data_IF_828070052920
#
_entry.id   IF_828070052920
#
_cell.length_a   1.000
_cell.length_b   1.000
_cell.length_c   1.000
_cell.angle_alpha   90.00
_cell.angle_beta   90.00
_cell.angle_gamma   90.00
#
_symmetry.space_group_name_H-M   'P 1'
#
loop_
_entity.id
_entity.type
_entity.pdbx_description
1 polymer ?
#
# COMPACT_ATOMS: atom_id res chain seq x y z
N UNK A 1 -7.78 5.61 -10.87
CA UNK A 1 -7.07 4.76 -9.48
C UNK A 1 -7.17 5.21 -8.50
N UNK A 2 -7.25 4.19 -7.86
CA UNK A 2 -7.77 3.67 -6.52
C UNK A 2 -7.23 2.62 -5.60
N UNK A 3 -6.67 2.70 -4.74
CA UNK A 3 -5.99 1.50 -3.23
C UNK A 3 -7.04 2.22 -2.51
N UNK A 4 -7.87 0.53 -2.27
CA UNK A 4 -8.55 0.71 -0.87
C UNK A 4 -8.51 -1.44 -0.44
N UNK A 5 -9.21 -1.49 0.27
CA UNK A 5 -8.81 -2.89 1.01
C UNK A 5 -10.66 -2.64 2.12
N UNK A 6 -10.71 -4.14 2.90
CA UNK A 6 -11.94 -4.76 2.91
C UNK A 6 -11.50 -5.33 3.85
N UNK A 7 -11.74 -6.40 4.99
CA UNK A 7 -11.77 -7.09 5.89
C UNK A 7 -10.30 -7.03 6.70
N UNK A 8 -10.30 -5.88 6.99
CA UNK A 8 -9.14 -5.54 8.05
C UNK A 8 -9.02 -6.71 9.11
N UNK A 9 -7.97 -7.02 9.80
CA UNK A 9 -7.80 -7.98 10.68
C UNK A 9 -6.18 -7.55 11.40
N UNK A 10 -5.93 -8.18 12.30
CA UNK A 10 -5.01 -7.98 13.26
C UNK A 10 -4.56 -9.45 14.35
N UNK A 11 -5.41 -10.52 13.58
CA UNK A 11 -5.21 -12.14 14.09
C UNK A 11 -4.32 -12.47 14.94
N UNK A 12 -3.38 -12.56 13.43
CA UNK A 12 -2.20 -13.12 14.08
C UNK A 12 -0.74 -12.24 14.61
N UNK A 13 -1.75 -11.32 14.82
CA UNK A 13 -0.84 -10.21 15.91
C UNK A 13 -0.51 -10.73 16.98
N UNK A 14 0.87 -11.28 17.51
CA UNK A 14 1.09 -12.34 18.93
C UNK A 14 2.15 -11.19 19.72
N UNK A 15 2.53 -10.14 19.66
CA UNK A 15 3.53 -9.60 20.41
C UNK A 15 3.88 -7.77 19.89
N UNK A 16 4.78 -7.41 20.59
CA UNK A 16 4.58 -6.04 20.75
C UNK A 16 5.50 -5.31 19.75
N UNK A 17 6.35 -5.77 18.81
CA UNK A 17 7.59 -5.02 18.16
C UNK A 17 6.59 -4.53 16.59
N UNK A 18 7.34 -3.38 16.29
CA UNK A 18 7.05 -2.80 15.35
C UNK A 18 6.86 -3.82 13.72
N UNK A 19 7.81 -4.49 13.72
CA UNK A 19 8.01 -5.66 12.30
C UNK A 19 6.47 -6.12 12.58
N UNK A 20 6.48 -7.03 13.49
CA UNK A 20 5.19 -7.94 13.62
C UNK A 20 3.52 -6.64 13.76
N UNK A 21 3.75 -5.70 14.03
CA UNK A 21 2.25 -5.11 13.79
C UNK A 21 2.84 -4.69 11.98
N UNK A 22 3.74 -4.63 11.51
CA UNK A 22 3.34 -4.05 10.05
C UNK A 22 2.75 -5.69 9.09
N UNK A 23 3.37 -6.86 9.66
CA UNK A 23 3.12 -7.98 8.75
C UNK A 23 1.67 -8.56 8.95
N UNK A 24 1.54 -8.61 10.43
CA UNK A 24 0.37 -8.89 11.34
C UNK A 24 -1.21 -8.28 11.13
N UNK A 25 -1.00 -6.66 10.56
CA UNK A 25 -2.06 -6.07 10.27
C UNK A 25 -2.28 -6.57 8.79
N UNK A 26 -3.80 -7.05 8.07
CA UNK A 26 -3.84 -7.72 7.06
C UNK A 26 -5.27 -7.50 6.73
N UNK A 27 -5.47 -7.19 5.23
CA UNK A 27 -6.60 -6.79 4.77
C UNK A 27 -6.56 -7.55 3.30
N UNK A 28 -7.89 -7.10 2.61
CA UNK A 28 -7.84 -7.52 1.40
C UNK A 28 -7.63 -6.52 0.56
N UNK A 29 -6.40 -6.50 -0.25
CA UNK A 29 -6.36 -5.29 -0.66
C UNK A 29 -6.94 -5.43 -2.34
N UNK A 30 -6.76 -4.34 -2.94
CA UNK A 30 -8.08 -4.22 -4.25
C UNK A 30 -6.89 -2.44 -4.57
N UNK A 31 -6.45 -2.45 -5.98
CA UNK A 31 -6.17 -1.53 -6.77
C UNK A 31 -7.13 -1.52 -8.05
N UNK A 32 -7.72 -0.53 -8.20
CA UNK A 32 -8.49 -0.65 -9.19
C UNK A 32 -8.14 0.62 -10.08
N UNK A 33 -8.88 0.72 -11.40
CA UNK A 33 -8.43 2.03 -11.98
C UNK A 33 -9.97 2.28 -13.32
N UNK A 34 -10.91 2.90 -12.91
CA UNK A 34 -12.08 3.53 -13.76
C UNK A 34 -12.85 1.74 -13.73
N UNK A 35 -12.98 0.97 -12.70
CA UNK A 35 -14.00 0.04 -12.20
C UNK A 35 -13.21 -0.91 -12.97
N UNK A 36 -12.05 -1.10 -13.52
CA UNK A 36 -11.17 -2.11 -13.99
C UNK A 36 -9.68 -2.65 -12.65
N UNK A 37 -9.92 -4.04 -12.32
CA UNK A 37 -9.15 -3.94 -11.41
C UNK A 37 -7.97 -4.52 -11.90
N UNK A 38 -6.87 -3.52 -11.46
CA UNK A 38 -5.64 -3.76 -11.86
C UNK A 38 -4.71 -4.92 -10.45
N UNK A 39 -5.26 -4.89 -9.75
CA UNK A 39 -4.27 -6.13 -8.70
C UNK A 39 -5.40 -5.80 -7.54
N UNK A 40 -5.30 -7.48 -6.75
CA UNK A 40 -5.87 -7.90 -5.71
C UNK A 40 -5.07 -8.97 -5.04
N UNK A 41 -4.90 -8.48 -3.46
CA UNK A 41 -4.50 -9.96 -2.97
C UNK A 41 -5.08 -9.90 -1.60
N UNK A 42 -6.02 -10.86 -1.14
CA UNK A 42 -6.12 -11.31 0.13
C UNK A 42 -5.28 -11.55 1.68
N UNK A 43 -5.58 -11.23 2.68
CA UNK A 43 -4.52 -10.72 3.42
C UNK A 43 -3.17 -10.16 3.47
N UNK A 44 -3.27 -8.94 2.80
CA UNK A 44 -2.32 -8.17 2.33
C UNK A 44 -1.78 -7.62 3.28
N UNK A 45 -0.61 -7.36 3.95
CA UNK A 45 -0.06 -6.26 5.24
C UNK A 45 -0.12 -5.07 4.80
N UNK A 46 -1.68 -4.41 5.22
CA UNK A 46 -1.72 -2.92 4.54
C UNK A 46 -1.16 -1.94 5.73
N UNK A 47 -0.66 -2.26 6.57
CA UNK A 47 -0.08 -1.21 7.67
C UNK A 47 1.79 -1.12 6.92
N UNK A 48 2.54 -2.40 6.94
CA UNK A 48 3.62 -2.25 5.94
C UNK A 48 3.31 -1.24 4.47
N UNK A 49 2.52 -1.50 3.85
CA UNK A 49 2.47 -0.88 2.80
C UNK A 49 2.44 0.84 2.52
N UNK A 50 1.45 0.93 3.73
CA UNK A 50 0.95 2.54 4.31
C UNK A 50 2.23 2.95 5.14
N UNK A 51 3.01 2.24 5.71
CA UNK A 51 4.27 2.96 6.41
C UNK A 51 5.67 3.16 4.99
N UNK A 52 5.39 1.67 4.36
CA UNK A 52 6.57 2.24 2.43
C UNK A 52 5.92 3.29 2.09
N UNK A 53 5.24 3.08 1.58
CA UNK A 53 4.35 4.66 0.92
C UNK A 53 4.32 5.92 1.32
N UNK A 54 3.97 6.10 2.78
CA UNK A 54 4.46 7.27 3.15
C UNK A 54 6.10 7.79 3.67
N UNK A 55 6.71 7.24 3.27
CA UNK A 55 8.34 7.37 3.37
C UNK A 55 8.53 7.27 1.92
N UNK A 56 8.15 7.02 0.98
CA UNK A 56 8.55 7.20 -0.45
C UNK A 56 7.78 8.14 -0.55
N UNK A 57 6.23 8.90 -0.66
CA UNK A 57 6.17 10.25 -0.48
C UNK A 57 6.47 11.08 0.03
N UNK A 58 7.22 11.31 1.23
CA UNK A 58 8.25 12.32 1.72
C UNK A 58 9.80 12.37 1.26
N UNK A 59 10.16 11.30 0.40
CA UNK A 59 11.24 11.14 -0.76
C UNK A 59 11.48 12.51 -1.46
N UNK A 60 12.31 13.59 -1.70
CA UNK A 60 12.57 14.43 -2.54
C UNK A 60 12.34 13.88 -4.22
N UNK A 61 13.28 12.78 -4.24
CA UNK A 61 13.21 12.11 -5.61
C UNK A 61 11.87 11.01 -5.75
N UNK A 62 11.70 11.58 -6.29
CA UNK A 62 10.12 10.69 -6.84
C UNK A 62 10.80 9.46 -7.94
N UNK A 63 11.14 8.55 -7.50
CA UNK A 63 12.01 7.39 -7.89
C UNK A 63 10.63 6.39 -8.15
N UNK A 64 11.21 5.62 -9.04
CA UNK A 64 9.79 4.62 -8.95
C UNK A 64 9.71 3.43 -7.53
N UNK A 65 8.26 3.42 -6.93
CA UNK A 65 8.06 2.79 -5.43
C UNK A 65 8.14 1.57 -6.32
N UNK A 66 8.48 0.37 -5.71
CA UNK A 66 8.41 -0.83 -5.37
C UNK A 66 8.36 -1.40 -4.00
N UNK A 67 6.90 -1.91 -3.85
CA UNK A 67 6.81 -2.38 -2.78
C UNK A 67 7.74 -3.79 -1.73
N UNK A 68 8.20 -3.65 -1.03
CA UNK A 68 9.67 -4.63 -0.43
C UNK A 68 8.78 -4.88 0.98
N UNK A 69 8.47 -5.89 1.08
CA UNK A 69 7.51 -6.84 2.27
C UNK A 69 8.44 -7.70 3.01
N UNK A 70 8.07 -7.90 4.19
CA UNK A 70 8.84 -9.32 4.57
C UNK A 70 7.85 -10.82 4.18
N UNK A 71 6.46 -10.33 4.17
CA UNK A 71 5.67 -11.52 3.60
C UNK A 71 5.60 -11.36 2.12
N UNK A 72 6.58 -11.27 1.50
CA UNK A 72 6.14 -11.89 0.01
C UNK A 72 7.87 -11.77 -0.34
N UNK A 73 8.10 -12.80 -1.47
CA UNK A 73 9.10 -12.80 -1.73
C UNK A 73 9.66 -12.31 -2.91
N UNK A 74 8.80 -11.91 -3.77
CA UNK A 74 8.63 -10.76 -4.59
C UNK A 74 8.49 -9.72 -4.65
N UNK A 75 9.38 -8.64 -5.11
CA UNK A 75 9.57 -7.06 -5.03
C UNK A 75 8.72 -6.55 -5.52
N UNK A 76 7.79 -5.53 -5.55
CA UNK A 76 6.97 -5.02 -6.24
C UNK A 76 5.42 -5.87 -6.40
N UNK A 77 5.07 -6.33 -5.63
CA UNK A 77 3.48 -7.04 -5.31
C UNK A 77 2.43 -5.95 -5.25
N UNK A 78 3.21 -4.49 -4.69
CA UNK A 78 2.26 -3.26 -5.29
C UNK A 78 3.27 -2.41 -6.00
N UNK A 79 3.63 -2.20 -7.28
CA UNK A 79 4.73 -1.34 -7.84
C UNK A 79 4.36 0.23 -8.48
N UNK A 80 4.37 1.45 -8.72
CA UNK A 80 4.48 3.05 -8.88
C UNK A 80 5.49 2.97 -9.70
N UNK A 81 5.32 2.99 -10.92
CA UNK A 81 6.00 3.21 -11.74
C UNK A 81 6.06 4.77 -12.83
N UNK A 82 7.41 5.13 -13.21
CA UNK A 82 6.98 6.39 -14.19
C UNK A 82 7.19 5.80 -15.65
N UNK A 83 6.31 5.88 -16.28
CA UNK A 83 6.16 5.43 -17.92
C UNK A 83 5.71 6.90 -19.11
N UNK A 84 6.69 7.07 -19.12
CA UNK A 84 6.60 8.61 -20.59
C UNK A 84 6.70 9.73 -20.17
N UNK A 85 6.94 10.00 -18.37
CA UNK A 85 6.51 11.23 -18.02
C UNK A 85 4.96 11.23 -16.89
N UNK A 86 4.40 9.88 -17.21
CA UNK A 86 3.25 9.86 -16.05
C UNK A 86 3.36 8.85 -15.34
N UNK A 87 2.41 8.24 -14.32
CA UNK A 87 3.07 7.31 -13.74
C UNK A 87 1.94 5.96 -13.43
N UNK A 88 2.22 4.75 -13.23
CA UNK A 88 1.42 3.62 -13.37
C UNK A 88 1.16 2.74 -12.03
N UNK A 89 0.41 2.10 -11.78
CA UNK A 89 0.23 0.93 -10.88
C UNK A 89 0.13 -0.09 -10.95
N UNK A 90 0.42 -1.41 -10.65
CA UNK A 90 0.77 -2.54 -11.00
C UNK A 90 0.83 -3.80 -9.87
N UNK A 91 1.26 -4.44 -10.43
CA UNK A 91 2.30 -5.64 -9.32
C UNK A 91 3.29 -6.46 -10.31
N UNK A 92 4.22 -7.05 -9.63
CA UNK A 92 5.26 -8.11 -10.44
C UNK A 92 4.15 -8.88 -10.47
N UNK A 93 3.81 -9.36 -10.08
CA UNK A 93 2.56 -10.79 -10.39
C UNK A 93 2.04 -10.74 -11.15
N UNK A 94 1.57 -9.88 -12.10
CA UNK A 94 0.43 -9.12 -13.28
C UNK A 94 0.93 -7.93 -14.22
N UNK A 95 1.96 -7.96 -14.47
CA UNK A 95 3.05 -7.10 -15.62
C UNK A 95 2.32 -6.83 -16.67
N UNK A 96 1.42 -7.31 -17.54
CA UNK A 96 0.53 -6.90 -18.02
C UNK A 96 -0.78 -6.70 -17.51
N UNK A 97 -1.06 -6.10 -16.44
CA UNK A 97 -2.01 -5.46 -16.13
C UNK A 97 -1.82 -4.16 -14.76
N UNK A 98 -1.94 -3.04 -15.34
CA UNK A 98 -1.20 -2.33 -15.29
C UNK A 98 -2.81 -0.78 -15.16
N UNK A 99 -2.61 0.04 -14.25
CA UNK A 99 -3.78 1.45 -14.52
C UNK A 99 -3.50 1.82 -15.28
N UNK A 100 -4.22 3.04 -15.64
CA UNK A 100 -3.75 3.44 -17.17
C UNK A 100 -2.62 4.45 -16.74
N UNK A 101 -1.85 5.44 -17.59
CA UNK A 101 -1.37 6.11 -17.08
C UNK A 101 -1.41 7.89 -16.98
N UNK A 102 -1.26 8.24 -15.16
CA UNK A 102 -1.85 9.43 -14.72
C UNK A 102 -0.49 10.25 -13.91
N UNK A 103 -1.02 11.80 -13.76
CA UNK A 103 -0.42 12.38 -13.40
C UNK A 103 -0.03 12.00 -12.05
N UNK A 104 1.28 12.35 -11.52
CA UNK A 104 1.45 12.77 -10.16
C UNK A 104 0.32 13.08 -8.68
N UNK A 105 -0.33 14.30 -9.14
CA UNK A 105 -1.39 13.93 -7.99
C UNK A 105 -2.53 13.16 -8.06
N UNK A 106 -2.59 12.68 -8.77
CA UNK A 106 -4.02 11.56 -8.90
C UNK A 106 -3.15 10.57 -7.92
N UNK A 107 -1.89 9.77 -8.23
CA UNK A 107 -0.89 9.09 -7.42
C UNK A 107 -1.36 9.54 -5.78
N UNK A 108 -0.36 10.88 -5.70
CA UNK A 108 -0.53 11.42 -4.35
C UNK A 108 -1.54 10.71 -3.58
N UNK A 109 -2.71 11.41 -4.52
CA UNK A 109 -4.07 11.58 -3.90
C UNK A 109 -4.64 10.15 -3.40
N UNK A 110 -4.60 9.20 -4.49
CA UNK A 110 -4.98 8.10 -3.91
C UNK A 110 -3.82 7.25 -2.97
N UNK A 111 -2.43 7.46 -2.93
CA UNK A 111 -1.68 6.96 -1.37
C UNK A 111 -1.96 7.74 -0.50
N UNK A 112 -2.44 8.95 -0.53
CA UNK A 112 -2.92 9.40 1.27
C UNK A 112 -4.43 8.51 1.46
N UNK A 113 -5.23 8.61 0.41
CA UNK A 113 -6.47 8.10 0.99
C UNK A 113 -5.98 6.94 1.38
N UNK A 114 -5.47 5.85 1.33
CA UNK A 114 -4.98 4.58 1.08
C UNK A 114 -4.58 4.64 2.91
N UNK A 115 -3.65 5.51 2.95
CA UNK A 115 -2.82 5.68 4.45
C UNK A 115 -3.73 6.33 5.23
N UNK A 116 -4.54 7.45 5.15
CA UNK A 116 -5.94 7.68 6.22
C UNK A 116 -6.75 6.56 6.39
N UNK A 117 -7.16 5.90 5.26
CA UNK A 117 -7.76 4.24 5.60
C UNK A 117 -7.38 3.71 7.13
N UNK A 118 -6.15 3.08 6.41
CA UNK A 118 -4.88 2.52 7.49
C UNK A 118 -4.90 3.13 8.82
N UNK A 119 -4.80 4.74 8.69
CA UNK A 119 -4.83 5.21 10.21
C UNK A 119 -5.93 5.15 10.71
N UNK A 120 -6.95 5.22 9.90
CA UNK A 120 -8.62 5.50 10.57
C UNK A 120 -8.67 4.45 11.20
N UNK A 121 -7.90 3.12 10.56
CA UNK A 121 -8.49 1.52 11.28
C UNK A 121 -7.39 1.19 12.14
N UNK A 122 -6.07 1.48 11.64
CA UNK A 122 -5.13 1.04 13.38
C UNK A 122 -5.73 1.64 14.78
N UNK A 123 -6.45 3.25 14.47
CA UNK A 123 -7.14 3.63 15.57
C UNK A 123 -8.02 3.13 16.17
N UNK A 124 -9.47 2.56 15.36
CA UNK A 124 -10.18 2.04 15.62
C UNK A 124 -9.73 1.06 16.17
N UNK A 125 -8.73 0.18 15.84
CA UNK A 125 -8.49 -1.43 16.39
C UNK A 125 -7.22 -0.80 17.79
N UNK A 126 -7.49 0.33 18.27
CA UNK A 126 -6.50 0.55 19.78
C UNK A 126 -5.33 0.92 19.80
N UNK A 127 -4.66 0.59 18.12
CA UNK A 127 -3.41 0.94 18.17
C UNK A 127 -2.67 2.17 17.47
N UNK A 128 -1.82 2.54 17.99
CA UNK A 128 -1.20 3.38 17.76
C UNK A 128 -0.36 3.87 16.42
N UNK A 129 -1.28 4.22 15.60
CA UNK A 129 -0.98 4.43 14.17
C UNK A 129 0.07 5.34 14.22
N UNK A 130 0.74 6.25 14.72
CA UNK A 130 1.26 7.31 14.32
C UNK A 130 3.31 6.66 14.78
N UNK A 131 2.87 5.40 15.54
CA UNK A 131 4.23 4.87 16.06
C UNK A 131 4.37 3.89 15.19
N UNK A 132 3.20 3.43 14.27
CA UNK A 132 3.67 1.90 13.47
C UNK A 132 3.51 2.58 11.98
N UNK A 133 3.56 3.80 11.80
CA UNK A 133 3.29 4.19 10.52
C UNK A 133 4.46 5.50 10.44
N UNK A 134 4.64 6.06 11.49
CA UNK A 134 5.52 7.62 10.92
C UNK A 134 6.95 6.94 11.40
N UNK A 135 7.92 7.20 10.64
CA UNK A 135 9.46 7.05 11.10
C UNK A 135 9.67 8.26 11.29
#
# INVERSE_FOLDING_TARGET
MMISYGAFNADDLCGDTLSEYLVSVEADLRIEDGGTQVYSELDFPVAELARNLLAWLKSPHQDDFLFKSESFEEVGSVKICRVEGKWTIGSVYYPDCVSRPTDWGTVEDACRAFIYMVRNDLERFGFDSTWILDE
#
